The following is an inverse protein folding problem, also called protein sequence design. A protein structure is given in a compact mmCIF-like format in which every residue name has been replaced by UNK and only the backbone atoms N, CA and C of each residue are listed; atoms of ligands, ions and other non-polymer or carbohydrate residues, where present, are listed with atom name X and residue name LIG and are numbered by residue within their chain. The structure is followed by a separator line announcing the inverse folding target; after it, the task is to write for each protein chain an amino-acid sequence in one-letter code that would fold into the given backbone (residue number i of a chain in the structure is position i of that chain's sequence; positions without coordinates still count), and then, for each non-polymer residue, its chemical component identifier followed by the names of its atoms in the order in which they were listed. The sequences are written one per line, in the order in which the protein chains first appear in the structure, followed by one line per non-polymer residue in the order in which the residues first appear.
data_IF_631097569005
#
_entry.id   IF_631097569005
#
_cell.length_a   1.000
_cell.length_b   1.000
_cell.length_c   1.000
_cell.angle_alpha   90.00
_cell.angle_beta   90.00
_cell.angle_gamma   90.00
#
_symmetry.space_group_name_H-M   'P 1'
#
loop_
_entity.id
_entity.type
_entity.pdbx_description
1 polymer ?
#
# COMPACT_ATOMS: atom_id res chain seq x y z
N UNK A 1 14.72 -3.60 35.62
CA UNK A 1 16.15 -2.68 35.59
C UNK A 1 16.35 -1.64 34.39
N UNK A 2 16.52 -0.60 34.99
CA UNK A 2 17.17 0.76 34.04
C UNK A 2 18.47 0.32 33.66
N UNK A 3 18.46 0.46 32.77
CA UNK A 3 19.82 0.57 32.38
C UNK A 3 21.08 1.83 32.62
N UNK A 4 21.57 2.32 33.28
CA UNK A 4 22.28 2.94 33.42
C UNK A 4 22.53 4.80 32.95
N UNK A 5 21.84 4.25 31.33
CA UNK A 5 21.79 5.43 30.65
C UNK A 5 20.59 5.82 29.89
N UNK A 6 19.53 4.98 30.22
CA UNK A 6 18.00 5.13 30.05
C UNK A 6 17.19 6.24 31.07
N UNK A 7 16.92 7.23 30.45
CA UNK A 7 15.59 8.20 31.22
C UNK A 7 14.25 7.79 30.59
N UNK A 8 13.13 7.49 31.22
CA UNK A 8 12.30 7.14 31.12
C UNK A 8 11.07 8.08 31.36
N UNK A 9 10.54 8.82 30.73
CA UNK A 9 9.31 9.73 31.19
C UNK A 9 7.89 8.89 30.30
N UNK A 10 7.11 9.28 31.29
CA UNK A 10 6.01 8.96 31.11
C UNK A 10 4.29 10.05 30.58
N UNK A 11 4.02 10.28 29.47
CA UNK A 11 2.96 11.41 29.28
C UNK A 11 1.64 10.61 28.95
N UNK A 12 0.78 10.84 29.53
CA UNK A 12 -0.80 10.63 29.79
C UNK A 12 -1.43 11.28 28.91
N UNK A 13 -1.17 12.35 27.68
CA UNK A 13 -1.76 13.20 26.85
C UNK A 13 -1.09 13.91 26.12
N UNK A 14 -2.32 13.53 25.34
CA UNK A 14 -1.29 13.56 23.62
C UNK A 14 -0.86 15.27 23.47
N UNK A 15 -2.01 16.23 24.15
CA UNK A 15 -1.10 17.93 23.99
C UNK A 15 -0.32 18.25 24.90
N UNK A 16 0.04 17.33 25.69
CA UNK A 16 1.71 17.64 26.40
C UNK A 16 3.05 17.62 25.61
N UNK A 17 2.37 16.62 24.55
CA UNK A 17 3.23 16.50 23.67
C UNK A 17 3.83 17.74 22.58
N UNK A 18 4.73 18.56 22.83
CA UNK A 18 4.80 19.83 22.68
C UNK A 18 6.02 19.88 22.28
N UNK A 19 6.49 20.85 21.00
CA UNK A 19 8.01 21.27 20.81
C UNK A 19 8.77 22.30 21.74
N UNK A 20 7.97 22.17 23.35
CA UNK A 20 8.61 23.15 24.24
C UNK A 20 9.08 21.41 25.10
N UNK A 21 7.95 20.95 25.11
CA UNK A 21 8.45 19.58 26.07
C UNK A 21 9.61 18.77 25.54
N UNK A 22 9.81 18.95 23.90
CA UNK A 22 10.78 17.83 23.49
C UNK A 22 12.32 18.68 23.50
N UNK A 23 12.14 20.00 23.79
CA UNK A 23 13.21 21.18 23.87
C UNK A 23 13.37 20.70 25.15
N UNK A 24 12.83 20.21 26.47
CA UNK A 24 13.22 20.57 27.57
C UNK A 24 13.07 19.29 28.31
N UNK A 25 12.94 18.23 27.76
CA UNK A 25 13.45 16.83 27.91
C UNK A 25 15.17 16.75 27.55
N UNK A 26 14.93 17.28 26.10
CA UNK A 26 16.13 17.28 25.12
C UNK A 26 17.30 17.47 26.42
N UNK A 27 17.04 18.97 26.63
CA UNK A 27 17.51 19.34 27.56
C UNK A 27 18.26 18.99 28.86
N UNK A 28 17.70 18.13 29.24
CA UNK A 28 17.36 17.24 30.55
C UNK A 28 18.27 15.99 30.57
N UNK A 29 17.78 15.49 29.76
CA UNK A 29 18.28 14.23 29.35
C UNK A 29 19.73 13.81 28.79
N UNK A 30 19.76 14.93 27.77
CA UNK A 30 21.27 14.63 26.81
C UNK A 30 20.54 13.24 25.69
N UNK A 31 19.80 13.37 25.50
CA UNK A 31 19.94 11.99 24.72
C UNK A 31 20.30 12.28 23.30
N UNK A 32 21.30 11.40 22.89
CA UNK A 32 21.50 10.89 21.26
C UNK A 32 20.22 10.46 20.67
N UNK A 33 19.34 9.98 21.34
CA UNK A 33 18.41 8.87 20.72
C UNK A 33 17.08 8.66 21.72
N UNK A 34 15.65 8.80 21.20
CA UNK A 34 14.48 8.48 21.65
C UNK A 34 14.03 7.75 21.01
N UNK A 35 13.50 6.79 21.75
CA UNK A 35 12.73 5.79 21.15
C UNK A 35 10.91 6.31 21.99
N UNK A 36 9.83 6.69 21.10
CA UNK A 36 8.87 7.14 21.95
C UNK A 36 7.82 5.49 21.66
N UNK A 37 7.20 4.64 22.06
CA UNK A 37 6.06 3.92 22.42
C UNK A 37 5.02 4.74 22.68
N UNK A 38 4.33 4.89 21.51
CA UNK A 38 3.34 6.08 21.02
C UNK A 38 2.31 5.04 21.23
N UNK A 39 1.16 5.98 21.74
CA UNK A 39 -0.72 5.35 21.74
C UNK A 39 -1.07 5.00 20.58
N UNK A 40 -1.45 4.37 19.96
CA UNK A 40 -2.32 3.87 18.53
C UNK A 40 -3.46 4.75 18.45
N UNK A 41 -3.83 4.98 19.83
CA UNK A 41 -5.29 6.03 19.59
C UNK A 41 -5.01 7.64 18.86
N UNK A 42 -3.79 7.73 19.07
CA UNK A 42 -3.29 9.20 19.08
C UNK A 42 -2.99 9.49 17.51
N UNK A 43 -2.69 10.66 17.08
CA UNK A 43 -2.53 11.06 15.54
C UNK A 43 -0.80 11.30 15.60
N UNK A 44 -0.44 10.17 14.34
CA UNK A 44 1.02 10.19 14.49
C UNK A 44 1.03 11.52 13.45
N UNK A 45 0.59 12.17 12.54
CA UNK A 45 0.79 13.33 12.44
C UNK A 45 1.55 14.60 12.80
N UNK A 46 0.35 14.68 13.83
CA UNK A 46 0.11 15.78 15.02
C UNK A 46 1.19 15.81 15.63
N UNK A 47 1.87 14.30 15.88
CA UNK A 47 2.82 14.27 16.75
C UNK A 47 3.94 14.47 16.08
N UNK A 48 4.10 14.33 14.75
CA UNK A 48 5.63 14.51 13.79
C UNK A 48 5.82 16.06 13.99
N UNK A 49 4.70 16.51 13.65
CA UNK A 49 4.32 17.93 13.44
C UNK A 49 4.99 18.78 14.72
N UNK A 50 4.90 18.18 15.99
CA UNK A 50 5.18 18.68 17.37
C UNK A 50 7.00 18.62 17.86
N UNK A 51 7.15 18.14 16.79
CA UNK A 51 8.80 17.76 17.00
C UNK A 51 9.66 19.12 16.48
N UNK A 52 10.58 19.30 17.17
CA UNK A 52 11.25 20.39 16.85
C UNK A 52 12.53 20.05 16.02
N UNK A 53 12.86 21.45 15.24
CA UNK A 53 13.71 20.83 13.66
C UNK A 53 14.89 20.45 14.15
N UNK A 54 15.17 19.86 15.09
CA UNK A 54 16.38 19.73 15.47
C UNK A 54 16.58 18.07 15.86
N UNK A 55 15.20 17.27 15.83
CA UNK A 55 14.57 16.12 15.68
C UNK A 55 14.43 15.42 14.74
N UNK A 56 14.47 14.13 14.39
CA UNK A 56 14.10 13.34 12.98
C UNK A 56 13.61 12.31 13.11
N UNK A 57 12.49 12.41 12.71
CA UNK A 57 11.56 10.53 12.65
C UNK A 57 12.94 9.80 12.25
N UNK A 58 13.37 8.73 12.44
CA UNK A 58 14.60 7.80 12.01
C UNK A 58 13.52 6.55 12.02
N UNK A 59 12.31 6.18 12.17
CA UNK A 59 11.74 4.95 11.69
C UNK A 59 10.77 4.93 12.85
N UNK A 60 10.16 4.74 11.89
CA UNK A 60 8.57 4.16 12.57
C UNK A 60 7.90 2.75 12.35
N UNK A 61 7.67 2.00 13.55
CA UNK A 61 7.53 0.91 13.59
C UNK A 61 5.83 0.47 14.03
N UNK A 62 4.68 0.12 13.51
CA UNK A 62 3.58 -0.38 14.09
C UNK A 62 3.48 -1.92 14.35
N UNK A 63 3.21 -1.98 15.87
CA UNK A 63 2.88 -3.70 16.31
C UNK A 63 1.45 -3.60 16.44
N UNK A 64 1.05 -4.71 15.67
CA UNK A 64 -0.17 -5.44 15.71
C UNK A 64 -0.46 -6.46 16.29
N UNK A 65 -1.16 -6.68 17.20
CA UNK A 65 -1.69 -8.21 18.12
C UNK A 65 -2.79 -8.62 16.89
N UNK A 66 -1.97 -10.02 16.42
CA UNK A 66 -2.97 -11.01 15.52
C UNK A 66 -4.18 -11.70 16.43
N UNK A 67 -4.46 -11.47 17.41
CA UNK A 67 -5.84 -11.83 18.51
C UNK A 67 -6.82 -11.26 18.44
N UNK A 68 -6.21 -10.04 18.33
CA UNK A 68 -7.16 -9.24 18.40
C UNK A 68 -7.40 -7.92 17.01
N UNK A 69 -6.57 -8.46 16.12
CA UNK A 69 -6.69 -7.75 14.58
C UNK A 69 -8.49 -7.50 14.31
N UNK A 70 -8.91 -8.68 14.19
CA UNK A 70 -9.89 -8.59 13.19
C UNK A 70 -11.29 -7.88 14.12
N UNK A 71 -10.95 -7.64 15.23
CA UNK A 71 -11.91 -7.07 16.35
C UNK A 71 -11.62 -5.33 15.93
N UNK A 72 -10.54 -4.94 15.82
CA UNK A 72 -10.10 -3.57 15.72
C UNK A 72 -10.13 -3.06 14.55
N UNK A 73 -9.87 -4.10 13.51
CA UNK A 73 -10.46 -4.15 12.26
C UNK A 73 -11.68 -3.33 11.90
N UNK A 74 -12.42 -4.20 12.59
CA UNK A 74 -14.52 -4.28 12.39
C UNK A 74 -14.85 -2.68 12.99
N UNK A 75 -14.17 -2.40 14.05
CA UNK A 75 -14.49 -1.21 15.43
C UNK A 75 -14.11 0.19 14.93
N UNK A 76 -12.62 0.06 14.43
CA UNK A 76 -11.94 1.29 14.51
C UNK A 76 -10.74 1.39 13.28
N UNK A 77 -10.94 0.40 11.96
CA UNK A 77 -10.52 0.64 10.94
C UNK A 77 -10.10 1.82 10.61
N UNK A 78 -10.14 3.15 10.59
CA UNK A 78 -9.84 4.36 10.18
C UNK A 78 -8.41 4.47 10.98
N UNK A 79 -8.55 4.69 11.96
CA UNK A 79 -7.55 4.50 13.30
C UNK A 79 -6.35 3.67 13.05
N UNK A 80 -6.56 2.39 12.54
CA UNK A 80 -5.21 1.52 12.23
C UNK A 80 -5.38 1.62 10.52
N UNK A 81 -5.77 1.96 9.70
CA UNK A 81 -5.39 3.12 8.55
C UNK A 81 -4.28 3.66 8.88
N UNK A 82 -4.53 4.77 9.49
CA UNK A 82 -3.80 6.18 9.80
C UNK A 82 -2.77 5.85 10.59
N UNK A 83 -2.75 4.63 11.09
CA UNK A 83 -1.46 4.17 11.58
C UNK A 83 -0.39 3.51 10.52
N UNK A 84 -0.80 3.05 9.50
CA UNK A 84 0.34 2.45 8.82
C UNK A 84 0.71 3.25 7.68
N UNK A 85 -0.10 4.35 7.33
CA UNK A 85 0.05 6.06 6.38
C UNK A 85 1.65 5.82 6.58
N UNK A 86 2.19 6.25 7.40
CA UNK A 86 3.41 6.64 8.02
C UNK A 86 4.67 5.76 8.16
N UNK A 87 4.25 4.56 8.60
CA UNK A 87 5.07 3.27 8.69
C UNK A 87 5.76 3.40 7.86
N UNK A 88 7.10 2.63 8.04
CA UNK A 88 8.14 1.94 7.22
C UNK A 88 8.47 -0.18 7.36
N UNK A 89 7.33 -0.17 8.78
CA UNK A 89 7.45 -1.52 9.10
C UNK A 89 6.10 -1.79 9.96
N UNK A 90 5.31 -3.50 9.66
CA UNK A 90 4.50 -3.53 10.66
C UNK A 90 4.73 -4.89 10.81
N UNK A 91 4.52 -5.00 12.06
CA UNK A 91 4.85 -6.67 12.96
C UNK A 91 3.63 -6.67 13.45
N UNK A 92 3.03 -7.87 13.15
CA UNK A 92 1.82 -8.65 13.29
C UNK A 92 2.96 -9.75 14.18
N UNK A 93 2.45 -9.83 15.67
CA UNK A 93 2.97 -10.80 16.68
C UNK A 93 1.86 -11.31 17.18
N UNK A 94 1.58 -12.40 17.74
CA UNK A 94 0.97 -13.49 18.08
C UNK A 94 -0.27 -14.41 17.23
N UNK A 95 0.90 -14.56 16.19
CA UNK A 95 0.23 -14.87 14.58
C UNK A 95 0.21 -16.63 15.34
N UNK A 96 -0.87 -17.37 14.95
CA UNK A 96 -1.14 -19.33 14.48
C UNK A 96 -0.90 -19.20 13.00
N UNK A 97 -1.37 -20.46 13.20
CA UNK A 97 -1.40 -21.13 11.65
C UNK A 97 -2.84 -21.05 11.31
N UNK A 98 -3.53 -20.50 12.24
CA UNK A 98 -5.26 -19.82 11.72
C UNK A 98 -5.06 -18.75 11.46
N UNK A 99 -3.90 -17.63 11.69
CA UNK A 99 -3.80 -16.15 11.47
C UNK A 99 -4.24 -15.92 9.73
N UNK A 100 -4.64 -15.36 9.71
CA UNK A 100 -4.80 -14.67 7.75
C UNK A 100 -3.61 -13.72 7.30
N UNK A 101 -2.94 -13.95 7.41
CA UNK A 101 -1.13 -13.89 6.98
C UNK A 101 -1.51 -12.50 5.80
N UNK A 102 -2.06 -13.09 5.07
CA UNK A 102 -2.07 -12.83 3.20
C UNK A 102 -3.38 -11.48 3.79
N UNK A 103 -4.17 -11.72 4.41
CA UNK A 103 -5.20 -10.53 4.67
C UNK A 103 -4.80 -9.13 5.45
N UNK A 104 -3.84 -9.67 6.51
CA UNK A 104 -2.90 -8.66 7.55
C UNK A 104 -2.37 -8.08 6.25
N UNK A 105 -1.29 -8.70 5.51
CA UNK A 105 -0.21 -7.71 4.29
C UNK A 105 -1.58 -7.53 3.41
N UNK A 106 -2.13 -7.58 2.66
CA UNK A 106 -3.25 -6.54 2.04
C UNK A 106 -3.58 -5.43 2.98
N UNK A 107 -4.31 -5.81 3.56
CA UNK A 107 -4.64 -4.38 4.57
C UNK A 107 -3.51 -2.98 4.37
N UNK A 108 -2.31 -3.53 5.50
CA UNK A 108 -1.38 -2.74 4.68
C UNK A 108 -0.95 -2.14 4.13
N UNK A 109 -0.70 -2.93 2.71
CA UNK A 109 -0.25 -3.05 1.57
C UNK A 109 -1.66 -2.06 0.63
N UNK A 110 -2.77 -1.73 1.07
CA UNK A 110 -4.01 -0.93 0.26
C UNK A 110 -3.91 0.53 0.97
N UNK A 111 -2.74 0.79 1.95
CA UNK A 111 -2.52 1.60 2.31
C UNK A 111 -1.27 2.47 2.40
N UNK A 112 -0.28 1.78 2.29
CA UNK A 112 1.14 1.52 2.02
C UNK A 112 1.69 1.00 1.50
N UNK A 113 2.37 0.55 0.31
CA UNK A 113 3.05 0.13 -0.40
C UNK A 113 3.89 -0.68 -0.31
N UNK A 114 5.02 0.69 0.49
CA UNK A 114 6.27 0.32 0.65
C UNK A 114 6.69 0.33 2.15
N UNK A 115 5.37 -0.08 3.04
CA UNK A 115 5.85 -0.54 4.51
C UNK A 115 5.81 -2.20 4.31
N UNK A 116 6.98 -2.65 4.97
CA UNK A 116 7.54 -4.32 5.11
C UNK A 116 6.77 -4.61 5.86
N UNK A 117 6.13 -5.66 6.02
CA UNK A 117 5.31 -6.86 6.76
C UNK A 117 6.09 -7.98 7.64
N UNK A 118 6.03 -7.83 8.46
CA UNK A 118 6.21 -8.90 8.99
C UNK A 118 5.12 -9.85 10.41
N UNK A 119 5.94 -11.09 10.37
CA UNK A 119 4.61 -11.84 11.68
C UNK A 119 6.05 -12.46 12.40
N UNK A 120 5.18 -12.21 13.70
CA UNK A 120 5.64 -13.42 14.57
C UNK A 120 4.82 -13.86 15.07
N UNK A 121 5.21 -15.43 14.98
CA UNK A 121 4.54 -17.15 15.52
C UNK A 121 4.66 -17.12 16.91
N UNK A 122 3.18 -17.17 17.41
CA UNK A 122 3.33 -17.84 19.35
C UNK A 122 3.46 -19.41 19.20
N UNK A 123 3.22 -19.83 18.20
CA UNK A 123 3.13 -21.04 18.08
C UNK A 123 4.17 -22.25 17.13
N UNK A 124 4.89 -21.20 16.32
CA UNK A 124 6.38 -21.79 16.20
C UNK A 124 5.62 -22.10 14.74
N UNK A 125 4.89 -21.60 14.25
CA UNK A 125 3.78 -21.97 12.92
C UNK A 125 4.98 -21.17 11.82
N UNK A 126 5.20 -21.34 10.12
CA UNK A 126 6.17 -20.87 9.24
C UNK A 126 5.42 -18.91 9.58
N UNK A 127 6.28 -17.68 9.54
CA UNK A 127 5.92 -16.36 9.19
C UNK A 127 5.95 -15.86 7.50
N UNK A 128 5.81 -17.63 6.80
CA UNK A 128 5.96 -17.20 5.20
C UNK A 128 3.72 -17.15 4.76
N UNK A 129 4.17 -16.32 4.18
CA UNK A 129 2.86 -15.65 3.25
C UNK A 129 2.43 -16.54 2.39
N UNK A 130 1.85 -16.88 2.30
CA UNK A 130 0.93 -18.13 0.96
C UNK A 130 -0.03 -17.48 0.22
N UNK A 131 0.20 -16.03 -0.98
CA UNK A 131 -1.22 -15.68 -1.67
C UNK A 131 -1.22 -16.66 -2.27
N UNK A 132 -2.87 -17.18 -1.91
CA UNK A 132 -3.70 -17.88 -3.15
C UNK A 132 -3.71 -16.78 -4.01
N UNK A 133 -3.75 -17.42 -5.34
CA UNK A 133 -4.24 -16.18 -6.17
C UNK A 133 -5.83 -17.01 -7.30
N UNK A 134 -6.42 -15.53 -7.20
CA UNK A 134 -7.95 -16.61 -7.84
C UNK A 134 -7.44 -16.79 -9.37
N UNK A 135 -6.62 -16.13 -9.75
CA UNK A 135 -6.27 -16.67 -11.23
C UNK A 135 -4.48 -17.08 -11.05
N UNK A 136 -4.67 -18.12 -12.12
CA UNK A 136 -3.71 -18.90 -12.85
C UNK A 136 -2.39 -18.10 -12.94
N UNK A 137 -1.35 -17.30 -12.26
CA UNK A 137 0.28 -17.43 -12.63
C UNK A 137 0.82 -18.00 -13.56
N UNK A 138 0.50 -19.47 -13.63
CA UNK A 138 1.28 -20.25 -14.62
C UNK A 138 1.52 -19.95 -15.92
N UNK A 139 0.01 -19.10 -16.73
CA UNK A 139 -0.13 -18.75 -18.28
C UNK A 139 0.60 -18.24 -18.34
N UNK A 140 0.14 -17.87 -19.93
CA UNK A 140 0.97 -16.74 -20.45
C UNK A 140 0.34 -15.34 -20.72
N UNK A 141 -0.95 -16.12 -20.84
CA UNK A 141 -2.06 -15.00 -20.46
C UNK A 141 -2.60 -15.31 -19.70
N UNK A 142 -3.31 -14.22 -18.67
CA UNK A 142 -3.93 -14.34 -17.21
C UNK A 142 -4.92 -13.18 -17.89
N UNK A 143 -5.92 -13.39 -17.70
CA UNK A 143 -7.08 -12.95 -17.43
C UNK A 143 -7.70 -12.17 -15.84
N UNK A 144 -7.33 -11.50 -15.84
CA UNK A 144 -8.31 -10.85 -14.58
C UNK A 144 -9.72 -9.99 -14.22
N UNK A 145 -10.29 -10.61 -14.16
CA UNK A 145 -11.63 -10.61 -13.28
C UNK A 145 -11.80 -8.95 -12.46
N UNK A 146 -12.96 -8.73 -12.18
CA UNK A 146 -13.38 -7.21 -11.61
C UNK A 146 -13.12 -6.84 -10.26
N UNK A 147 -13.37 -8.39 -9.91
CA UNK A 147 -13.35 -8.26 -8.25
C UNK A 147 -11.82 -8.86 -8.22
N UNK A 148 -11.24 -9.19 -8.74
CA UNK A 148 -9.38 -9.74 -8.61
C UNK A 148 -8.66 -8.59 -9.07
N UNK A 149 -9.13 -7.66 -9.42
CA UNK A 149 -8.22 -6.42 -10.32
C UNK A 149 -7.27 -6.11 -9.15
N UNK A 150 -7.70 -5.71 -7.84
CA UNK A 150 -7.36 -5.27 -6.88
C UNK A 150 -6.07 -6.56 -5.94
N UNK A 151 -6.29 -7.06 -6.23
CA UNK A 151 -5.08 -8.46 -5.63
C UNK A 151 -4.07 -8.49 -6.31
N UNK A 152 -5.05 -8.24 -7.59
CA UNK A 152 -3.80 -8.89 -8.86
C UNK A 152 -2.75 -7.18 -8.99
N UNK A 153 -3.44 -5.86 -9.06
CA UNK A 153 -2.73 -5.17 -8.64
C UNK A 153 -1.53 -4.93 -7.56
N UNK A 154 -2.09 -5.06 -6.67
CA UNK A 154 -0.86 -5.56 -5.32
C UNK A 154 -0.17 -6.38 -5.40
N UNK A 155 -0.14 -8.24 -5.54
CA UNK A 155 0.59 -9.10 -6.08
C UNK A 155 1.65 -8.67 -7.33
N UNK A 156 1.55 -7.79 -8.61
CA UNK A 156 1.92 -7.13 -9.36
C UNK A 156 3.20 -6.29 -8.97
N UNK A 157 2.90 -5.47 -7.99
CA UNK A 157 3.63 -4.82 -7.24
C UNK A 157 4.48 -4.85 -6.34
N UNK A 158 4.19 -5.63 -5.42
CA UNK A 158 5.28 -6.43 -4.83
C UNK A 158 6.27 -7.86 -5.51
N UNK A 159 5.61 -8.02 -6.35
CA UNK A 159 6.38 -9.50 -7.53
C UNK A 159 6.07 -9.24 -8.64
N UNK A 160 6.49 -8.04 -9.19
CA UNK A 160 6.49 -7.48 -10.49
C UNK A 160 6.97 -8.88 -11.29
N UNK A 161 8.62 -9.68 -11.14
CA UNK A 161 8.92 -10.57 -11.55
C UNK A 161 8.52 -11.44 -11.92
N UNK A 162 6.91 -12.09 -11.27
CA UNK A 162 6.31 -13.26 -11.93
C UNK A 162 5.14 -12.72 -12.98
N UNK A 163 5.03 -11.57 -13.55
CA UNK A 163 4.26 -11.03 -14.63
C UNK A 163 5.26 -10.92 -15.65
N UNK A 164 6.58 -10.78 -15.52
CA UNK A 164 7.43 -10.76 -16.11
C UNK A 164 7.18 -11.46 -17.83
N UNK A 165 6.65 -10.37 -19.05
CA UNK A 165 6.65 -11.08 -20.33
C UNK A 165 4.90 -11.89 -20.29
N UNK A 166 4.37 -11.60 -19.36
CA UNK A 166 3.23 -12.03 -19.38
C UNK A 166 1.76 -11.30 -20.30
N UNK A 167 0.78 -12.21 -20.60
CA UNK A 167 -0.15 -11.23 -21.03
C UNK A 167 -1.54 -10.72 -20.02
N UNK A 168 -1.71 -9.74 -19.62
CA UNK A 168 -2.74 -9.23 -19.25
C UNK A 168 -3.76 -9.02 -19.71
N UNK A 169 -5.15 -9.30 -19.43
CA UNK A 169 -6.05 -9.19 -19.86
C UNK A 169 -6.94 -8.59 -18.56
N UNK A 170 -7.37 -7.41 -18.67
CA UNK A 170 -8.70 -7.10 -17.54
C UNK A 170 -9.14 -5.66 -18.01
N UNK A 171 -10.22 -5.44 -17.45
CA UNK A 171 -11.22 -4.23 -17.65
C UNK A 171 -10.74 -3.47 -16.45
N UNK A 172 -10.25 -1.99 -17.22
CA UNK A 172 -9.73 -0.90 -16.58
C UNK A 172 -10.44 0.54 -17.21
N UNK A 173 -10.68 1.76 -16.33
CA UNK A 173 -10.52 2.58 -16.46
C UNK A 173 -9.06 3.34 -17.42
N UNK A 174 -9.71 4.53 -18.36
CA UNK A 174 -8.87 5.10 -18.93
C UNK A 174 -8.54 6.41 -18.10
N UNK A 175 -6.63 6.53 -17.73
CA UNK A 175 -6.61 7.77 -16.84
C UNK A 175 -5.19 8.22 -17.91
N UNK A 176 -5.68 9.41 -18.45
CA UNK A 176 -4.30 10.38 -18.99
C UNK A 176 -3.89 11.47 -18.47
N UNK A 177 -2.86 10.73 -17.52
CA UNK A 177 -1.97 12.28 -16.56
C UNK A 177 -1.35 13.05 -18.01
N UNK A 178 -1.35 14.70 -17.85
CA UNK A 178 -0.70 15.49 -18.69
C UNK A 178 0.67 15.01 -19.46
N UNK A 179 1.29 14.48 -18.22
CA UNK A 179 2.82 14.15 -18.19
C UNK A 179 3.21 12.98 -19.40
N UNK A 180 2.02 12.24 -19.31
CA UNK A 180 1.74 10.66 -20.30
C UNK A 180 1.54 11.34 -21.76
N UNK A 181 0.51 12.42 -21.73
CA UNK A 181 -0.27 12.29 -23.62
C UNK A 181 0.56 12.97 -24.26
N UNK A 182 2.07 13.44 -24.34
CA UNK A 182 2.94 13.84 -25.16
C UNK A 182 3.94 12.60 -25.46
N UNK A 183 3.71 11.26 -25.05
CA UNK A 183 4.67 10.10 -24.95
C UNK A 183 4.33 8.75 -25.92
N UNK A 184 2.84 8.94 -26.03
CA UNK A 184 1.64 7.49 -26.71
C UNK A 184 1.50 6.39 -25.42
N UNK A 185 1.25 7.20 -24.38
CA UNK A 185 0.90 6.67 -22.79
C UNK A 185 -0.33 6.89 -22.13
N UNK A 186 -0.78 5.80 -21.34
CA UNK A 186 -1.82 6.34 -19.88
C UNK A 186 -1.60 5.19 -19.00
N UNK A 187 -2.56 5.77 -18.29
CA UNK A 187 -2.77 4.64 -16.64
C UNK A 187 -4.00 3.84 -16.86
N UNK A 188 -4.13 2.95 -16.72
CA UNK A 188 -5.52 1.79 -17.21
C UNK A 188 -5.24 1.43 -15.58
N UNK A 189 -6.47 1.91 -15.16
CA UNK A 189 -6.74 1.46 -13.49
C UNK A 189 -8.10 1.08 -13.01
N UNK A 190 -8.12 1.23 -11.62
CA UNK A 190 -9.42 1.28 -11.20
C UNK A 190 -9.27 2.28 -9.99
N UNK A 191 -11.09 2.65 -9.47
CA UNK A 191 -10.57 3.50 -8.03
C UNK A 191 -10.82 2.11 -6.95
N UNK A 192 -9.95 2.49 -6.38
CA UNK A 192 -10.12 1.60 -5.10
C UNK A 192 -10.26 2.52 -4.00
N UNK A 193 -11.11 1.93 -2.80
CA UNK A 193 -11.32 2.08 -1.52
C UNK A 193 -10.97 1.46 -0.38
N UNK A 194 -10.41 2.14 0.71
CA UNK A 194 -9.54 1.03 1.81
C UNK A 194 -10.32 1.44 2.80
N UNK A 195 -10.84 2.20 3.53
CA UNK A 195 -11.79 2.00 4.46
C UNK A 195 -12.77 3.29 4.24
N UNK A 196 -12.99 4.13 3.40
CA UNK A 196 -14.00 4.76 3.62
C UNK A 196 -13.81 5.76 2.07
N UNK A 197 -15.48 6.48 2.19
CA UNK A 197 -15.47 7.45 0.86
C UNK A 197 -13.99 8.41 0.39
N UNK A 198 -13.83 9.14 1.09
CA UNK A 198 -12.45 10.07 1.32
C UNK A 198 -11.03 9.45 1.01
N UNK A 199 -11.03 7.86 1.10
CA UNK A 199 -9.70 7.62 0.79
C UNK A 199 -9.76 6.97 -0.86
N UNK A 200 -10.81 7.12 -1.09
CA UNK A 200 -11.13 6.67 -2.92
C UNK A 200 -9.91 7.15 -3.76
N UNK A 201 -8.90 6.32 -3.71
CA UNK A 201 -7.64 6.52 -4.95
C UNK A 201 -7.83 6.06 -6.13
N UNK A 202 -6.91 6.25 -7.02
CA UNK A 202 -6.87 5.79 -8.42
C UNK A 202 -5.41 5.00 -8.42
N UNK A 203 -5.80 3.73 -8.60
CA UNK A 203 -4.36 2.30 -8.80
C UNK A 203 -4.27 2.25 -10.08
N UNK A 204 -3.14 2.15 -10.95
CA UNK A 204 -2.90 0.82 -11.83
C UNK A 204 -1.58 2.14 -12.41
N UNK A 205 -1.36 1.03 -13.52
CA UNK A 205 0.24 0.87 -14.02
C UNK A 205 0.36 1.98 -15.61
N UNK A 206 1.24 2.31 -15.65
CA UNK A 206 2.10 3.04 -16.50
C UNK A 206 1.81 1.99 -17.90
N UNK A 207 1.00 2.09 -18.71
CA UNK A 207 0.97 1.37 -20.50
C UNK A 207 1.72 2.29 -21.40
N UNK A 208 2.25 2.02 -22.29
CA UNK A 208 2.65 2.35 -23.51
C UNK A 208 1.80 1.80 -24.40
N UNK A 209 1.72 2.37 -25.63
CA UNK A 209 0.67 2.48 -26.60
C UNK A 209 2.17 2.20 -28.13
N UNK A 210 1.43 1.76 -28.98
CA UNK A 210 2.44 1.94 -30.24
C UNK A 210 1.32 2.83 -31.28
N UNK A 211 2.02 2.15 -32.31
CA UNK A 211 0.97 3.96 -33.52
C UNK A 211 -0.29 2.73 -33.53
N UNK A 212 -0.55 1.90 -33.37
CA UNK A 212 -2.12 0.99 -33.82
C UNK A 212 -2.61 1.64 -32.14
N UNK A 213 -2.27 0.68 -31.18
CA UNK A 213 -2.96 1.23 -29.86
C UNK A 213 -3.51 2.41 -29.15
N UNK A 214 -2.31 3.41 -29.60
CA UNK A 214 -2.24 5.08 -29.42
C UNK A 214 -3.69 5.21 -30.18
N UNK A 215 -3.75 5.18 -31.89
CA UNK A 215 -5.04 5.37 -32.41
C UNK A 215 -6.50 5.00 -31.77
N UNK A 216 -6.47 3.82 -30.96
CA UNK A 216 -7.38 3.38 -30.64
C UNK A 216 -7.84 3.71 -29.17
N UNK A 217 -6.30 4.28 -28.83
CA UNK A 217 -6.90 5.27 -27.17
C UNK A 217 -7.24 6.49 -27.36
N UNK A 218 -6.90 6.98 -28.74
CA UNK A 218 -7.63 8.41 -28.92
C UNK A 218 -9.00 8.27 -29.16
N UNK A 219 -9.72 7.43 -29.29
CA UNK A 219 -11.03 7.12 -29.36
C UNK A 219 -12.13 7.27 -27.52
N UNK A 220 -10.84 6.97 -26.50
CA UNK A 220 -11.79 7.30 -25.51
C UNK A 220 -11.24 8.34 -24.39
N UNK A 221 -12.02 8.41 -23.27
CA UNK A 221 -11.63 9.80 -22.77
C UNK A 221 -11.38 9.41 -21.50
N UNK A 222 -10.87 10.66 -20.43
CA UNK A 222 -10.41 10.27 -18.78
C UNK A 222 -12.14 9.40 -18.51
N UNK A 223 -11.81 8.38 -17.46
CA UNK A 223 -12.42 7.70 -16.86
C UNK A 223 -13.89 6.91 -17.79
N UNK A 224 -13.24 6.63 -19.24
CA UNK A 224 -13.88 5.22 -19.98
C UNK A 224 -13.71 4.54 -19.30
N UNK A 225 -14.61 2.69 -19.40
CA UNK A 225 -14.14 1.60 -19.46
C UNK A 225 -13.60 1.05 -20.49
N UNK A 226 -12.65 0.03 -20.38
CA UNK A 226 -11.98 -0.21 -21.59
C UNK A 226 -11.37 -2.02 -21.30
N UNK A 227 -11.38 -2.69 -21.91
CA UNK A 227 -11.15 -4.11 -22.18
C UNK A 227 -9.65 -4.13 -22.68
N UNK A 228 -8.57 -4.12 -21.84
CA UNK A 228 -7.42 -3.60 -22.12
C UNK A 228 -6.78 -4.80 -22.00
N UNK A 229 -5.98 -5.97 -23.56
CA UNK A 229 -5.00 -6.70 -23.74
C UNK A 229 -3.35 -5.95 -23.87
N UNK A 230 -2.70 -6.33 -22.65
CA UNK A 230 -1.63 -5.84 -22.99
C UNK A 230 -0.09 -6.47 -22.27
N UNK A 231 1.07 -7.02 -22.88
CA UNK A 231 2.20 -7.20 -22.53
C UNK A 231 2.85 -6.73 -20.75
N UNK A 232 2.47 -7.46 -19.54
CA UNK A 232 3.57 -7.52 -19.08
C UNK A 232 4.88 -7.22 -18.64
N UNK A 233 5.52 -6.17 -18.53
CA UNK A 233 7.03 -6.01 -18.09
C UNK A 233 7.58 -5.79 -16.21
N UNK A 234 8.49 -6.45 -16.30
CA UNK A 234 9.04 -5.79 -14.86
C UNK A 234 10.36 -4.74 -15.58
N UNK A 235 10.38 -3.29 -15.29
CA UNK A 235 11.31 -2.74 -15.95
C UNK A 235 11.50 -1.60 -14.12
N UNK A 236 12.38 -1.11 -14.48
CA UNK A 236 12.72 0.00 -13.89
C UNK A 236 11.89 0.89 -13.75
N UNK A 237 10.88 1.68 -12.58
CA UNK A 237 10.15 2.64 -12.72
C UNK A 237 10.71 3.68 -12.04
N UNK A 238 10.82 5.09 -12.59
CA UNK A 238 11.21 5.96 -11.55
C UNK A 238 10.32 6.47 -10.44
N UNK A 239 9.17 6.11 -10.88
CA UNK A 239 7.95 6.77 -10.12
C UNK A 239 7.97 5.75 -8.40
N UNK A 240 8.01 4.54 -9.08
CA UNK A 240 8.51 3.60 -7.95
C UNK A 240 9.45 4.06 -7.17
N UNK A 241 10.85 4.36 -7.60
CA UNK A 241 12.36 3.86 -7.28
C UNK A 241 12.52 2.60 -6.59
N UNK A 242 12.23 1.41 -7.84
CA UNK A 242 12.63 0.28 -7.86
C UNK A 242 11.92 -0.11 -9.76
N UNK A 243 11.69 -1.35 -9.72
CA UNK A 243 11.29 -2.36 -10.06
C UNK A 243 9.77 -2.35 -10.02
N UNK A 244 8.83 -2.16 -10.99
CA UNK A 244 8.09 -2.73 -11.42
C UNK A 244 7.39 -2.86 -12.29
N UNK A 245 5.79 -3.07 -12.76
CA UNK A 245 4.84 -3.22 -13.79
C UNK A 245 4.83 -2.30 -14.76
N UNK A 246 5.31 -2.22 -15.99
CA UNK A 246 5.43 -1.52 -17.30
C UNK A 246 4.03 -2.36 -18.00
N UNK A 247 2.92 -1.85 -18.32
CA UNK A 247 1.88 -2.51 -19.71
C UNK A 247 2.71 -1.88 -20.82
N UNK A 248 2.59 -2.86 -21.61
CA UNK A 248 2.58 -2.62 -22.74
C UNK A 248 1.09 -3.02 -23.73
N UNK A 249 0.43 -2.06 -24.60
CA UNK A 249 -0.66 -1.90 -25.24
C UNK A 249 -0.90 -3.15 -26.08
N UNK A 250 -1.64 -3.96 -26.11
CA UNK A 250 -1.49 -4.67 -27.29
C UNK A 250 -3.05 -5.29 -27.89
N UNK A 251 -4.27 -4.45 -27.27
CA UNK A 251 -5.66 -4.12 -27.65
C UNK A 251 -6.03 -3.48 -26.98
N UNK A 252 -7.15 -2.83 -27.51
CA UNK A 252 -7.78 -1.68 -26.73
C UNK A 252 -9.45 -1.71 -27.12
N UNK A 253 -10.07 -2.05 -26.01
CA UNK A 253 -11.40 -2.25 -26.41
C UNK A 253 -12.75 -1.65 -25.58
N UNK A 254 -13.54 -1.24 -26.27
CA UNK A 254 -14.55 -0.57 -25.32
C UNK A 254 -15.05 -1.72 -24.27
N UNK A 255 -15.82 -1.32 -22.90
CA UNK A 255 -16.40 -2.13 -22.46
C UNK A 255 -16.93 -1.29 -21.15
N UNK A 256 -18.13 -2.75 -21.14
CA UNK A 256 -19.37 -1.57 -20.14
C UNK A 256 -18.54 -1.24 -18.75
N UNK A 257 -19.39 -0.60 -18.02
CA UNK A 257 -19.34 -0.29 -16.48
C UNK A 257 -19.63 -1.59 -15.76
N UNK A 258 -18.24 -2.14 -14.47
CA UNK A 258 -19.08 -2.97 -13.96
C UNK A 258 -20.25 -2.59 -13.27
N UNK A 259 -20.45 -3.50 -12.68
CA UNK A 259 -21.76 -3.68 -11.37
C UNK A 259 -20.93 -2.87 -9.93
N UNK A 260 -19.87 -3.44 -9.26
CA UNK A 260 -19.04 -2.26 -8.79
C UNK A 260 -17.93 -1.63 -9.53
N UNK A 261 -17.70 -0.32 -9.80
CA UNK A 261 -16.55 -0.09 -10.35
C UNK A 261 -15.33 0.37 -8.81
N UNK A 262 -15.74 0.02 -8.17
CA UNK A 262 -14.62 0.49 -6.56
C UNK A 262 -14.09 -0.71 -6.33
N UNK A 263 -12.89 -0.56 -5.95
CA UNK A 263 -11.43 -2.28 -6.16
C UNK A 263 -11.66 -1.74 -4.25
N UNK A 264 -11.58 -2.92 -3.58
CA UNK A 264 -11.39 -3.83 -2.44
C UNK A 264 -10.50 -4.27 -2.45
N UNK A 265 -9.49 -4.07 -1.17
CA UNK A 265 -8.58 -4.95 -0.52
C UNK A 265 -8.62 -5.91 0.43
N UNK A 266 -10.05 -6.33 0.51
CA UNK A 266 -10.57 -7.43 1.47
C UNK A 266 -10.13 -8.90 1.17
#
# INVERSE_FOLDING_TARGET
MTALNVTVEMVEDAEKLTKDFFVEASNRCKAERVFVEFNGMWKLDEFIDSLPNFMEVVQIITLVNAETYDMYLSNMRQVMMDQYKLTEMVIFNRCTKDSDRAAYRRSVKAVNTRAQVYFESSDGSSNEVNEILPFDISKDEIEIADEDFGLWYMDAMDNPDKYDNKIIKTKAVVYKPKQYAKKGMFAPGRFAMTCCVEDVRFIGFRCVCDDVTGKQLEGYRDRDFIMLTARAKSEFCKEYKGQGIVLYAMDIESASKPEDDLVYFN
#
